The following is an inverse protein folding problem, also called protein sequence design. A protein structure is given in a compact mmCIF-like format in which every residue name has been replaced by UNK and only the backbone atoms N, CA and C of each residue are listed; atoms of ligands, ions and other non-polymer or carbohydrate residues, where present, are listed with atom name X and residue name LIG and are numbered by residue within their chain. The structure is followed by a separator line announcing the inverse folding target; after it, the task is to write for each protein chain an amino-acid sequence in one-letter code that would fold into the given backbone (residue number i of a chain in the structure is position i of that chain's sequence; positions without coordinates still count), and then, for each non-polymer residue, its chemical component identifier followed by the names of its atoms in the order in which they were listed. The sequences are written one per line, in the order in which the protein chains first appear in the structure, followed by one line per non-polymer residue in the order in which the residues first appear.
data_IF_579741429863
#
_entry.id   IF_579741429863
#
_cell.length_a   1.000
_cell.length_b   1.000
_cell.length_c   1.000
_cell.angle_alpha   90.00
_cell.angle_beta   90.00
_cell.angle_gamma   90.00
#
_symmetry.space_group_name_H-M   'P 1'
#
loop_
_entity.id
_entity.type
_entity.pdbx_description
1 polymer ?
#
# COMPACT_ATOMS: atom_id res chain seq x y z
N UNK A 1 -63.41 -76.44 27.70
CA UNK A 1 -61.63 -76.13 27.30
C UNK A 1 -62.01 -74.41 26.94
N UNK A 2 -60.26 -73.91 28.47
CA UNK A 2 -60.52 -72.54 28.34
C UNK A 2 -58.93 -72.54 27.36
N UNK A 3 -59.14 -70.90 26.90
CA UNK A 3 -58.03 -70.74 26.61
C UNK A 3 -57.51 -69.63 27.13
N UNK A 4 -55.69 -69.73 26.96
CA UNK A 4 -54.72 -69.31 28.54
C UNK A 4 -54.30 -68.34 28.04
N UNK A 5 -54.53 -67.10 29.16
CA UNK A 5 -53.92 -65.74 29.50
C UNK A 5 -52.67 -65.84 29.17
N UNK A 6 -52.30 -65.49 28.16
CA UNK A 6 -50.51 -64.81 28.43
C UNK A 6 -50.28 -63.91 29.50
N UNK A 7 -49.34 -63.91 30.24
CA UNK A 7 -49.05 -63.00 31.51
C UNK A 7 -48.13 -62.65 31.42
N UNK A 8 -48.14 -61.15 30.56
CA UNK A 8 -47.31 -60.41 30.52
C UNK A 8 -46.37 -59.82 31.79
N UNK A 9 -45.32 -60.69 31.77
CA UNK A 9 -44.20 -59.64 32.90
C UNK A 9 -43.88 -58.61 32.42
N UNK A 10 -43.96 -57.50 33.43
CA UNK A 10 -43.68 -56.33 33.07
C UNK A 10 -42.33 -56.41 33.58
N UNK A 11 -41.31 -56.13 33.28
CA UNK A 11 -39.66 -55.54 33.70
C UNK A 11 -40.04 -54.78 34.30
N UNK A 12 -39.64 -54.75 35.81
CA UNK A 12 -40.03 -53.52 36.17
C UNK A 12 -38.27 -52.31 35.99
N UNK A 13 -39.03 -51.29 35.46
CA UNK A 13 -37.64 -50.52 35.06
C UNK A 13 -37.30 -49.79 36.26
N UNK A 14 -35.99 -49.74 36.11
CA UNK A 14 -34.56 -49.58 37.28
C UNK A 14 -34.11 -48.08 36.74
N UNK A 15 -33.77 -47.22 37.83
CA UNK A 15 -33.30 -45.88 37.90
C UNK A 15 -31.85 -46.28 37.35
N UNK A 16 -31.56 -45.62 36.23
CA UNK A 16 -29.97 -45.74 36.10
C UNK A 16 -28.87 -45.25 36.67
N UNK A 17 -29.10 -44.76 37.61
CA UNK A 17 -28.28 -43.95 38.58
C UNK A 17 -27.99 -44.91 40.29
N UNK A 18 -29.40 -45.65 40.39
CA UNK A 18 -28.98 -46.32 41.65
C UNK A 18 -29.80 -47.80 41.30
N UNK A 19 -30.26 -48.16 40.65
CA UNK A 19 -30.70 -49.24 40.07
C UNK A 19 -32.24 -50.03 40.92
N UNK A 20 -32.78 -48.74 41.61
CA UNK A 20 -33.68 -48.72 42.17
C UNK A 20 -35.34 -48.95 41.07
N UNK A 21 -36.29 -49.84 41.64
CA UNK A 21 -37.65 -49.48 41.21
C UNK A 21 -38.65 -48.91 41.47
N UNK A 22 -38.33 -47.58 42.45
CA UNK A 22 -39.78 -47.31 42.78
C UNK A 22 -39.59 -45.62 42.05
N UNK A 23 -40.99 -45.11 41.94
CA UNK A 23 -40.89 -43.68 41.13
C UNK A 23 -40.37 -43.73 39.76
N UNK A 24 -40.11 -44.41 38.91
CA UNK A 24 -39.76 -44.12 37.56
C UNK A 24 -39.91 -43.46 36.72
N UNK A 25 -38.82 -42.18 36.21
CA UNK A 25 -39.55 -41.12 35.48
C UNK A 25 -38.73 -41.40 33.99
N UNK A 26 -39.20 -40.93 32.79
CA UNK A 26 -38.17 -41.37 31.45
C UNK A 26 -37.69 -39.82 31.29
N UNK A 27 -36.50 -39.49 30.61
CA UNK A 27 -36.03 -38.49 30.62
C UNK A 27 -35.98 -38.56 28.92
N UNK A 28 -36.62 -38.26 28.02
CA UNK A 28 -36.75 -38.55 26.49
C UNK A 28 -35.28 -38.27 26.16
N UNK A 29 -34.90 -36.79 26.37
CA UNK A 29 -33.98 -36.14 25.92
C UNK A 29 -32.46 -37.47 26.05
N UNK A 30 -32.35 -37.90 27.09
CA UNK A 30 -31.18 -39.08 27.33
C UNK A 30 -31.85 -40.17 26.99
N UNK A 31 -32.98 -40.70 26.84
CA UNK A 31 -33.13 -42.02 27.05
C UNK A 31 -33.16 -42.73 28.02
N UNK A 32 -33.16 -42.10 28.98
CA UNK A 32 -32.35 -42.73 30.67
C UNK A 32 -33.49 -42.62 31.59
N UNK A 33 -34.09 -43.89 31.88
CA UNK A 33 -34.53 -43.60 33.55
C UNK A 33 -34.15 -43.36 34.69
N UNK A 34 -34.83 -42.34 35.53
CA UNK A 34 -34.25 -42.28 37.16
C UNK A 34 -35.26 -42.37 37.77
N UNK A 35 -35.63 -42.29 38.85
CA UNK A 35 -36.03 -42.09 40.34
C UNK A 35 -36.27 -40.48 40.42
N UNK A 36 -37.24 -40.75 41.24
CA UNK A 36 -37.36 -38.57 41.43
C UNK A 36 -36.12 -38.13 42.27
N UNK A 37 -35.59 -38.54 42.71
CA UNK A 37 -34.13 -38.19 43.34
C UNK A 37 -33.60 -37.52 42.19
N UNK A 38 -32.89 -38.58 41.69
CA UNK A 38 -31.58 -38.63 40.30
C UNK A 38 -32.15 -37.89 38.89
N UNK A 39 -33.65 -37.72 38.96
CA UNK A 39 -34.12 -37.19 37.69
C UNK A 39 -34.19 -35.52 38.05
N UNK A 40 -34.38 -34.81 39.17
CA UNK A 40 -34.11 -33.71 39.90
C UNK A 40 -32.35 -33.52 39.91
N UNK A 41 -32.04 -34.23 40.27
CA UNK A 41 -29.95 -34.28 40.19
C UNK A 41 -29.76 -34.05 38.74
N UNK A 42 -30.25 -34.77 37.54
CA UNK A 42 -30.05 -34.85 36.29
C UNK A 42 -30.62 -33.33 35.66
N UNK A 43 -31.67 -32.98 36.02
CA UNK A 43 -31.70 -31.84 35.64
C UNK A 43 -31.17 -30.64 35.87
N UNK A 44 -30.70 -30.58 37.43
CA UNK A 44 -29.94 -29.37 38.19
C UNK A 44 -28.31 -29.64 37.48
N UNK A 45 -27.85 -30.43 36.69
CA UNK A 45 -26.58 -30.81 35.98
C UNK A 45 -26.47 -30.40 34.54
N UNK A 46 -28.02 -30.82 33.84
CA UNK A 46 -28.64 -29.80 32.59
C UNK A 46 -28.11 -28.28 32.95
N UNK A 47 -28.86 -27.79 33.88
CA UNK A 47 -28.85 -26.65 34.25
C UNK A 47 -27.43 -25.84 34.44
N UNK A 48 -26.51 -26.86 35.01
CA UNK A 48 -25.40 -26.26 35.18
C UNK A 48 -24.90 -25.98 33.49
N UNK A 49 -24.98 -26.89 32.59
CA UNK A 49 -24.33 -27.52 31.76
C UNK A 49 -24.91 -26.21 30.73
N UNK A 50 -26.13 -25.78 30.88
CA UNK A 50 -26.51 -24.73 30.06
C UNK A 50 -26.12 -23.19 30.48
N UNK A 51 -25.88 -22.63 32.30
CA UNK A 51 -25.28 -21.36 32.27
C UNK A 51 -23.65 -22.02 31.90
N UNK A 52 -22.92 -22.84 31.96
CA UNK A 52 -21.82 -22.64 31.31
C UNK A 52 -21.11 -22.58 29.91
N UNK A 53 -22.52 -22.88 29.06
CA UNK A 53 -22.66 -22.76 27.76
C UNK A 53 -22.96 -21.03 27.32
N UNK A 54 -23.65 -20.65 28.58
CA UNK A 54 -23.94 -19.12 28.35
C UNK A 54 -23.03 -18.06 28.81
N UNK A 55 -22.05 -18.62 29.59
CA UNK A 55 -20.92 -18.04 30.31
C UNK A 55 -19.95 -17.81 28.96
N UNK A 56 -19.62 -19.41 28.25
CA UNK A 56 -18.80 -19.26 27.27
C UNK A 56 -18.79 -18.38 25.76
N UNK A 57 -20.39 -18.45 25.73
CA UNK A 57 -20.92 -17.66 24.68
C UNK A 57 -20.28 -16.18 24.77
N UNK A 58 -20.56 -15.90 26.03
CA UNK A 58 -20.83 -14.17 26.19
C UNK A 58 -18.84 -13.80 26.44
N UNK A 59 -18.21 -14.81 26.89
CA UNK A 59 -16.86 -14.95 26.91
C UNK A 59 -16.31 -14.56 25.49
N UNK A 60 -16.76 -15.86 24.48
CA UNK A 60 -16.52 -15.42 22.88
C UNK A 60 -16.87 -14.04 22.60
N UNK A 61 -18.27 -13.70 22.91
CA UNK A 61 -18.55 -12.38 22.21
C UNK A 61 -17.72 -11.31 22.39
N UNK A 62 -17.08 -11.46 23.64
CA UNK A 62 -16.37 -9.98 24.39
C UNK A 62 -15.16 -10.39 23.99
N UNK A 63 -14.74 -11.45 23.16
CA UNK A 63 -13.38 -11.35 22.47
C UNK A 63 -13.65 -11.44 21.47
N UNK A 64 -14.18 -11.12 20.72
CA UNK A 64 -15.10 -10.45 19.29
C UNK A 64 -14.38 -8.92 19.76
N UNK A 65 -15.18 -8.55 19.90
CA UNK A 65 -15.59 -7.37 20.31
C UNK A 65 -14.35 -6.71 21.20
N UNK A 66 -13.35 -7.25 21.73
CA UNK A 66 -11.99 -6.46 21.63
C UNK A 66 -10.80 -7.09 20.73
N UNK A 67 -11.20 -7.96 19.86
CA UNK A 67 -10.27 -7.80 18.59
C UNK A 67 -10.51 -6.70 17.67
N UNK A 68 -12.26 -6.26 16.95
CA UNK A 68 -12.45 -5.30 16.84
C UNK A 68 -12.05 -3.95 17.52
N UNK A 69 -11.67 -3.83 18.36
CA UNK A 69 -11.33 -2.44 19.08
C UNK A 69 -9.22 -2.41 18.75
N UNK A 70 -9.11 -3.88 18.53
CA UNK A 70 -7.18 -3.94 18.23
C UNK A 70 -7.12 -3.86 16.99
N UNK A 71 -8.08 -3.88 15.75
CA UNK A 71 -7.97 -3.59 14.36
C UNK A 71 -6.70 -2.63 13.73
N UNK A 72 -7.04 -1.32 14.48
CA UNK A 72 -5.18 -0.61 13.90
C UNK A 72 -4.02 -1.27 14.49
N UNK A 73 -3.64 -1.91 15.67
CA UNK A 73 -2.67 -2.81 16.13
C UNK A 73 -2.37 -4.06 15.29
N UNK A 74 -3.31 -4.25 14.47
CA UNK A 74 -2.52 -5.87 13.49
C UNK A 74 -1.73 -5.41 12.88
N UNK A 75 -0.41 -6.63 13.41
CA UNK A 75 0.59 -6.55 12.84
C UNK A 75 0.54 -6.19 11.16
N UNK A 76 -0.30 -6.93 10.27
CA UNK A 76 -0.19 -6.43 8.82
C UNK A 76 -0.60 -5.03 8.86
N UNK A 77 -1.54 -4.16 9.20
CA UNK A 77 -1.87 -2.97 9.12
C UNK A 77 -0.47 -2.26 9.63
N UNK A 78 0.45 -2.21 10.25
CA UNK A 78 1.30 -1.78 10.42
C UNK A 78 2.78 -2.13 9.07
N UNK A 79 2.33 -3.35 8.73
CA UNK A 79 3.47 -3.32 7.66
C UNK A 79 2.94 -2.55 6.39
N UNK A 80 1.28 -2.68 6.33
CA UNK A 80 0.79 -1.42 5.42
C UNK A 80 1.06 -0.65 5.47
N UNK A 81 1.08 -0.18 6.29
CA UNK A 81 1.59 1.65 7.01
C UNK A 81 3.07 1.83 6.73
N UNK A 82 3.79 1.02 7.22
CA UNK A 82 5.06 0.82 6.48
C UNK A 82 5.33 0.83 5.51
N UNK A 83 4.82 0.22 4.49
CA UNK A 83 4.73 -0.27 3.20
C UNK A 83 4.67 1.08 2.31
N UNK A 84 3.34 2.07 2.82
CA UNK A 84 2.75 3.02 2.68
C UNK A 84 4.15 4.27 2.59
N UNK A 85 4.61 4.27 4.01
CA UNK A 85 5.55 5.39 4.26
C UNK A 85 6.84 5.20 3.48
N UNK A 86 7.32 4.04 3.15
CA UNK A 86 8.44 3.96 2.48
C UNK A 86 8.18 4.09 0.70
N UNK A 87 7.04 3.69 0.67
CA UNK A 87 6.74 3.98 -1.07
C UNK A 87 6.60 5.73 -0.82
N UNK A 88 6.22 6.10 0.18
CA UNK A 88 5.96 8.19 -0.39
C UNK A 88 7.49 8.44 -0.45
N UNK A 89 8.24 8.04 0.77
CA UNK A 89 9.94 8.53 0.82
C UNK A 89 10.32 8.66 -0.60
N UNK A 90 10.26 6.67 -1.24
CA UNK A 90 11.05 7.01 -2.26
C UNK A 90 10.31 7.56 -3.55
N UNK A 91 9.12 8.09 -3.68
CA UNK A 91 8.69 8.93 -4.17
C UNK A 91 9.50 10.30 -4.15
N UNK A 92 8.97 10.61 -3.17
CA UNK A 92 9.86 12.26 -2.54
C UNK A 92 11.58 12.58 -2.90
N UNK A 93 12.21 11.30 -2.89
CA UNK A 93 13.42 11.10 -3.16
C UNK A 93 13.96 11.46 -4.92
N UNK A 94 12.87 10.22 -5.31
CA UNK A 94 13.07 10.60 -6.93
C UNK A 94 12.74 11.93 -7.44
N UNK A 95 11.59 12.97 -6.90
CA UNK A 95 11.61 13.65 -7.59
C UNK A 95 12.25 14.98 -6.82
N UNK A 96 12.84 15.00 -5.79
CA UNK A 96 14.25 15.89 -5.42
C UNK A 96 15.06 15.58 -6.17
N UNK A 97 15.72 14.37 -6.66
CA UNK A 97 17.08 14.23 -7.16
C UNK A 97 16.67 14.77 -8.85
N UNK A 98 15.16 14.41 -9.50
CA UNK A 98 14.99 15.21 -10.93
C UNK A 98 15.02 16.42 -10.69
N UNK A 99 14.61 17.40 -9.74
CA UNK A 99 14.52 18.75 -9.37
C UNK A 99 15.98 19.18 -9.71
N UNK A 100 17.04 18.17 -8.64
CA UNK A 100 18.87 18.98 -8.94
C UNK A 100 18.65 18.32 -9.63
N UNK A 101 19.03 17.50 -10.92
CA UNK A 101 19.79 17.55 -11.96
C UNK A 101 19.16 18.59 -12.97
N UNK A 102 17.54 18.29 -12.96
CA UNK A 102 17.15 19.89 -13.81
C UNK A 102 18.21 21.13 -13.15
N UNK A 103 18.18 21.39 -12.52
CA UNK A 103 18.87 22.93 -11.80
C UNK A 103 19.87 23.14 -11.84
N UNK A 104 20.66 21.64 -12.20
CA UNK A 104 22.25 21.12 -12.12
C UNK A 104 22.42 21.36 -13.69
N UNK A 105 21.44 21.15 -14.69
CA UNK A 105 21.58 21.59 -16.03
C UNK A 105 21.38 22.44 -16.56
N UNK A 106 20.29 23.45 -16.06
CA UNK A 106 20.19 24.55 -16.18
C UNK A 106 20.94 25.80 -15.81
N UNK A 107 21.68 24.88 -14.51
CA UNK A 107 23.19 26.00 -14.08
C UNK A 107 24.03 26.05 -15.34
N UNK A 108 24.47 24.84 -15.58
CA UNK A 108 25.54 24.65 -16.77
C UNK A 108 25.40 24.98 -18.13
N UNK A 109 24.42 25.11 -18.29
CA UNK A 109 23.42 25.40 -19.60
C UNK A 109 23.89 27.41 -19.79
N UNK A 110 23.17 27.75 -18.84
CA UNK A 110 23.87 29.72 -18.68
C UNK A 110 25.01 29.93 -18.22
N UNK A 111 25.87 28.97 -17.88
CA UNK A 111 27.28 29.74 -17.01
C UNK A 111 27.63 29.13 -19.03
N UNK A 112 27.68 28.12 -19.81
CA UNK A 112 28.03 28.33 -20.93
C UNK A 112 27.78 29.25 -21.67
N UNK A 113 26.66 29.71 -21.73
CA UNK A 113 25.71 30.93 -22.40
C UNK A 113 26.87 32.07 -21.92
N UNK A 114 27.23 32.71 -20.80
CA UNK A 114 27.60 33.24 -20.24
C UNK A 114 29.15 33.46 -20.49
N UNK A 115 29.93 32.06 -20.45
CA UNK A 115 31.11 32.26 -21.11
C UNK A 115 31.77 32.80 -22.91
N UNK A 116 30.48 32.00 -23.43
CA UNK A 116 30.43 32.58 -24.59
C UNK A 116 30.14 33.42 -25.27
N UNK A 117 29.05 34.65 -24.32
CA UNK A 117 29.22 36.17 -24.02
C UNK A 117 30.08 36.83 -23.97
N UNK A 118 31.04 36.37 -23.27
CA UNK A 118 32.12 37.22 -22.18
C UNK A 118 33.50 36.72 -23.63
N UNK A 119 33.41 36.01 -24.03
CA UNK A 119 34.01 35.27 -25.22
C UNK A 119 33.86 36.65 -26.63
N UNK A 120 32.69 36.80 -26.64
CA UNK A 120 32.23 37.70 -27.91
C UNK A 120 32.04 39.06 -27.60
N UNK A 121 32.16 39.24 -26.39
CA UNK A 121 32.80 41.03 -25.56
C UNK A 121 34.34 41.19 -25.73
N UNK A 122 34.89 40.12 -25.89
CA UNK A 122 36.48 39.91 -25.82
C UNK A 122 37.10 40.37 -27.33
N UNK A 123 36.57 39.99 -27.85
CA UNK A 123 36.30 39.52 -29.49
C UNK A 123 36.09 40.99 -30.19
N UNK A 124 34.57 41.34 -29.86
CA UNK A 124 34.67 42.64 -30.32
C UNK A 124 35.63 44.21 -29.22
N UNK A 125 35.59 43.83 -28.41
CA UNK A 125 36.38 44.96 -28.31
C UNK A 125 37.60 45.24 -28.47
N UNK A 126 38.38 44.03 -28.91
CA UNK A 126 39.83 43.49 -29.48
C UNK A 126 39.83 44.13 -31.03
N UNK A 127 38.56 43.65 -31.20
CA UNK A 127 38.04 44.55 -33.09
C UNK A 127 38.44 46.21 -33.41
N UNK A 128 37.63 46.59 -31.73
CA UNK A 128 37.21 48.23 -31.74
C UNK A 128 38.62 48.36 -31.51
N UNK A 129 39.32 48.30 -30.51
CA UNK A 129 40.79 49.26 -30.12
C UNK A 129 41.33 48.56 -31.38
N UNK A 130 41.70 47.94 -32.24
CA UNK A 130 42.43 47.14 -33.31
C UNK A 130 41.95 48.32 -34.74
N UNK A 131 40.64 48.90 -34.58
CA UNK A 131 39.91 48.89 -35.64
C UNK A 131 39.82 48.24 -36.80
N UNK A 132 40.04 46.97 -36.61
CA UNK A 132 40.10 45.97 -37.36
C UNK A 132 38.53 45.03 -37.46
N UNK A 133 37.67 45.57 -38.27
CA UNK A 133 36.62 44.98 -38.51
C UNK A 133 35.73 45.40 -39.56
N UNK A 134 35.30 44.25 -40.44
CA UNK A 134 34.41 45.00 -41.39
C UNK A 134 33.27 44.79 -41.47
N UNK A 135 32.16 44.31 -42.58
CA UNK A 135 30.59 44.71 -42.73
C UNK A 135 30.44 42.91 -42.09
N UNK A 136 31.38 41.96 -42.81
CA UNK A 136 31.10 40.59 -42.51
C UNK A 136 31.56 40.44 -41.39
N UNK A 137 32.15 40.97 -40.20
CA UNK A 137 32.60 40.46 -39.08
C UNK A 137 31.36 40.83 -38.06
N UNK A 138 30.95 42.23 -38.15
CA UNK A 138 29.51 43.09 -37.70
C UNK A 138 28.40 42.12 -38.15
N UNK A 139 27.94 41.27 -38.87
CA UNK A 139 27.06 40.16 -39.62
C UNK A 139 27.16 39.23 -38.44
N UNK A 140 28.39 38.68 -38.38
CA UNK A 140 28.84 37.03 -37.81
C UNK A 140 28.74 37.18 -36.33
N UNK A 141 29.18 38.67 -35.83
CA UNK A 141 28.95 39.20 -34.12
C UNK A 141 27.36 39.23 -34.12
N UNK A 142 26.57 39.74 -34.77
CA UNK A 142 25.50 39.41 -34.69
C UNK A 142 24.50 38.69 -35.01
N UNK A 143 24.76 37.61 -35.61
CA UNK A 143 23.93 36.40 -36.02
C UNK A 143 24.31 35.59 -34.25
N UNK A 144 26.06 35.50 -34.27
CA UNK A 144 26.09 34.57 -32.75
C UNK A 144 25.51 35.66 -31.73
N UNK A 145 25.34 36.66 -31.47
CA UNK A 145 24.68 37.18 -30.48
C UNK A 145 23.28 36.47 -30.33
N UNK A 146 22.93 36.85 -31.31
CA UNK A 146 20.72 36.43 -31.54
C UNK A 146 21.14 34.96 -31.25
N UNK A 147 21.89 33.98 -31.82
CA UNK A 147 21.67 32.80 -31.27
C UNK A 147 22.30 32.12 -30.24
N UNK A 148 23.24 33.13 -29.28
CA UNK A 148 23.24 33.00 -27.81
C UNK A 148 21.48 33.62 -27.05
N UNK A 149 21.18 34.15 -27.43
CA UNK A 149 19.75 34.69 -27.34
C UNK A 149 18.89 33.30 -27.08
N UNK A 150 18.60 32.95 -28.21
CA UNK A 150 18.21 32.04 -28.73
C UNK A 150 18.27 30.78 -27.60
N UNK A 151 19.17 30.14 -27.75
CA UNK A 151 19.87 29.25 -26.44
C UNK A 151 19.40 29.53 -25.68
N UNK A 152 19.96 30.76 -24.76
CA UNK A 152 19.39 30.62 -23.62
C UNK A 152 17.69 30.25 -23.37
N UNK A 153 17.29 30.95 -24.66
CA UNK A 153 15.20 30.95 -24.37
C UNK A 153 14.88 29.42 -24.53
N UNK A 154 16.02 28.48 -25.42
CA UNK A 154 15.36 27.21 -25.62
C UNK A 154 16.02 26.29 -24.60
N UNK A 155 16.48 26.61 -23.63
CA UNK A 155 16.19 26.26 -21.94
C UNK A 155 15.21 26.51 -21.26
N UNK A 156 14.29 26.75 -21.94
CA UNK A 156 12.55 26.53 -20.78
C UNK A 156 12.02 25.40 -22.04
N UNK A 157 12.18 25.30 -23.11
CA UNK A 157 11.83 23.65 -23.75
C UNK A 157 12.34 22.60 -23.13
N UNK A 158 12.91 22.30 -21.60
CA UNK A 158 13.53 20.79 -21.30
C UNK A 158 11.81 20.15 -21.62
N UNK A 159 12.35 18.61 -21.42
CA UNK A 159 10.97 17.54 -21.89
C UNK A 159 11.08 16.68 -20.74
N UNK A 160 10.27 16.58 -19.86
CA UNK A 160 10.31 15.58 -18.92
C UNK A 160 9.71 14.28 -19.59
N UNK A 161 9.76 13.28 -18.87
CA UNK A 161 9.49 12.12 -19.64
C UNK A 161 9.62 11.11 -18.43
N UNK A 162 8.46 10.29 -18.20
CA UNK A 162 8.08 9.42 -17.10
C UNK A 162 8.29 8.15 -18.10
N UNK A 163 9.61 7.06 -17.45
CA UNK A 163 9.71 6.06 -17.80
C UNK A 163 8.45 4.41 -17.89
N UNK A 164 7.72 4.36 -18.73
CA UNK A 164 6.90 3.35 -19.01
C UNK A 164 7.81 2.11 -18.13
N UNK A 165 7.17 1.79 -17.09
CA UNK A 165 7.55 0.40 -16.64
C UNK A 165 6.35 -0.42 -16.42
N UNK A 166 5.28 -0.92 -16.82
CA UNK A 166 4.34 -1.48 -16.94
C UNK A 166 3.68 -2.37 -15.30
N UNK A 167 5.09 -2.36 -14.87
CA UNK A 167 5.39 -3.16 -13.15
C UNK A 167 5.54 -2.69 -12.26
N UNK A 168 5.80 -1.22 -12.59
CA UNK A 168 6.80 -0.12 -11.50
C UNK A 168 5.35 0.78 -10.89
N UNK A 169 4.91 0.30 -9.24
CA UNK A 169 4.42 1.23 -8.76
C UNK A 169 4.54 2.59 -8.89
N UNK A 170 5.67 3.09 -9.02
CA UNK A 170 6.79 4.58 -9.44
C UNK A 170 7.28 4.30 -10.39
N UNK A 171 6.90 5.09 -11.85
CA UNK A 171 7.98 5.46 -12.80
C UNK A 171 8.90 6.33 -12.42
N UNK A 172 10.12 6.09 -13.40
CA UNK A 172 11.48 6.71 -13.17
C UNK A 172 11.13 7.32 -13.75
N UNK A 173 10.88 9.33 -13.04
CA UNK A 173 11.28 10.21 -14.00
C UNK A 173 12.89 10.59 -13.99
N UNK A 174 12.76 10.95 -15.85
CA UNK A 174 14.23 11.30 -15.91
C UNK A 174 14.13 12.54 -17.26
N UNK A 175 15.17 13.54 -17.02
CA UNK A 175 14.87 14.54 -17.88
C UNK A 175 15.59 14.43 -19.07
N UNK A 176 14.79 14.26 -20.21
CA UNK A 176 15.60 14.61 -21.58
C UNK A 176 16.31 15.95 -22.17
N UNK A 177 17.73 16.12 -22.48
CA UNK A 177 18.55 16.86 -22.74
C UNK A 177 17.35 17.99 -23.44
N UNK A 178 18.11 19.13 -23.58
CA UNK A 178 17.90 20.65 -24.69
C UNK A 178 18.09 19.37 -25.68
N UNK A 179 17.17 19.34 -26.32
CA UNK A 179 17.43 19.32 -27.67
C UNK A 179 18.52 20.42 -28.28
N UNK A 180 19.38 19.84 -28.82
CA UNK A 180 20.33 20.61 -29.04
C UNK A 180 20.45 19.79 -31.12
N UNK A 181 19.62 19.80 -31.67
CA UNK A 181 19.13 19.43 -33.47
C UNK A 181 18.97 20.83 -33.82
N UNK A 182 19.85 21.47 -33.68
CA UNK A 182 20.44 22.70 -34.32
C UNK A 182 22.11 22.96 -34.74
N UNK A 183 22.40 22.03 -35.95
CA UNK A 183 23.46 22.42 -36.33
C UNK A 183 24.23 20.88 -36.37
N UNK A 184 23.41 19.95 -37.28
CA UNK A 184 24.01 19.10 -38.47
C UNK A 184 24.32 19.99 -39.93
N UNK A 185 24.37 20.95 -39.96
CA UNK A 185 25.19 21.48 -41.54
C UNK A 185 26.75 20.66 -41.46
N UNK A 186 26.51 19.60 -42.43
CA UNK A 186 27.84 19.11 -43.08
C UNK A 186 27.79 20.00 -44.20
N UNK A 187 29.37 20.53 -43.76
CA UNK A 187 29.62 21.33 -45.19
C UNK A 187 30.55 20.23 -46.24
N UNK A 188 29.89 20.22 -47.65
CA UNK A 188 30.37 20.61 -48.59
C UNK A 188 31.05 21.05 -49.42
#
# INVERSE_FOLDING_TARGET
MYPNVASTIRKKQLCSKCNKAAGILNCYGCGKDFCYRHVTEHRQQLNKEMDNLATKHDEFQQAIADQEKQSNSHPLIQNINQWEQESINKIRQAAENARKELLATLATHRTTVKEDLTRLITELSKARNEDDYVETDLKEWTEKLNSLQKDLNAAQAIDFGESENENALISKIFINGVSTDVFQHTCG
#
